data_IF_740377723751
#
_entry.id   IF_740377723751
#
_cell.length_a   1.000
_cell.length_b   1.000
_cell.length_c   1.000
_cell.angle_alpha   90.00
_cell.angle_beta   90.00
_cell.angle_gamma   90.00
#
_symmetry.space_group_name_H-M   'P 1'
#
loop_
_entity.id
_entity.type
_entity.pdbx_description
1 polymer ?
#
# COMPACT_ATOMS: atom_id res chain seq x y z
N UNK A 1 13.53 -8.94 21.45
CA UNK A 1 13.98 -9.82 21.46
C UNK A 1 14.75 -10.34 20.62
N UNK A 2 16.47 -10.45 21.70
CA UNK A 2 17.64 -10.21 21.25
C UNK A 2 17.96 -11.35 20.65
N UNK A 3 18.68 -11.58 19.33
CA UNK A 3 19.16 -13.00 18.56
C UNK A 3 20.79 -12.86 18.63
N UNK A 4 21.00 -14.23 19.12
CA UNK A 4 22.52 -14.59 18.84
C UNK A 4 22.77 -16.28 18.63
N UNK A 5 24.27 -15.85 18.01
CA UNK A 5 24.31 -16.92 17.12
C UNK A 5 25.95 -17.40 17.38
N UNK A 6 26.36 -18.20 17.22
CA UNK A 6 27.64 -18.65 17.29
C UNK A 6 29.03 -18.47 16.78
N UNK A 7 28.02 -18.18 14.84
CA UNK A 7 29.15 -18.03 13.42
C UNK A 7 28.97 -16.58 12.89
N UNK A 8 30.41 -15.42 13.04
CA UNK A 8 29.93 -14.44 12.04
C UNK A 8 29.69 -14.24 10.84
N UNK A 9 30.34 -15.68 10.38
CA UNK A 9 29.97 -16.04 8.82
C UNK A 9 28.70 -15.63 7.88
N UNK A 10 27.28 -15.84 9.02
CA UNK A 10 25.86 -16.33 8.74
C UNK A 10 25.17 -15.18 9.22
N UNK A 11 24.33 -14.25 8.16
CA UNK A 11 24.06 -13.21 8.18
C UNK A 11 22.56 -13.91 9.22
N UNK A 12 22.19 -12.65 9.52
CA UNK A 12 20.36 -12.97 10.36
C UNK A 12 19.82 -13.08 9.25
N UNK A 13 19.36 -13.44 8.17
CA UNK A 13 18.44 -13.31 7.34
C UNK A 13 18.87 -14.57 6.49
N UNK A 14 19.73 -15.63 6.72
CA UNK A 14 20.54 -17.07 6.27
C UNK A 14 19.68 -17.67 7.30
N UNK A 15 19.88 -17.12 8.93
CA UNK A 15 19.22 -18.04 9.78
C UNK A 15 17.86 -18.16 9.73
N UNK A 16 16.95 -16.60 9.62
CA UNK A 16 15.44 -16.85 8.98
C UNK A 16 14.87 -17.86 7.77
N UNK A 17 16.11 -17.76 7.12
CA UNK A 17 15.52 -18.57 5.87
C UNK A 17 15.85 -20.09 5.88
N UNK A 18 16.35 -20.72 7.27
CA UNK A 18 16.76 -22.08 7.26
C UNK A 18 15.87 -22.59 8.45
N UNK A 19 15.60 -21.59 9.45
CA UNK A 19 14.59 -22.24 10.62
C UNK A 19 13.10 -21.25 10.18
N UNK A 20 12.83 -20.24 9.62
CA UNK A 20 11.78 -19.82 9.57
C UNK A 20 10.60 -20.54 8.58
N UNK A 21 9.32 -20.33 8.84
CA UNK A 21 8.11 -21.17 8.41
C UNK A 21 7.17 -19.83 7.88
N UNK A 22 6.82 -20.10 6.80
CA UNK A 22 5.69 -19.46 5.81
C UNK A 22 4.48 -19.12 6.44
N UNK A 23 4.55 -17.96 7.27
CA UNK A 23 3.06 -17.28 8.12
C UNK A 23 2.36 -17.55 7.03
N UNK A 24 0.80 -18.45 7.14
CA UNK A 24 -0.33 -18.44 6.40
C UNK A 24 -1.63 -17.67 7.34
N UNK A 25 -2.31 -17.61 6.85
CA UNK A 25 -3.09 -16.72 7.29
C UNK A 25 -4.26 -17.80 8.74
N UNK A 26 -4.10 -17.35 9.96
CA UNK A 26 -4.68 -18.00 11.16
C UNK A 26 -6.24 -18.54 10.26
N UNK A 27 -7.05 -17.85 9.93
CA UNK A 27 -8.39 -18.44 9.42
C UNK A 27 -8.66 -20.05 8.63
N UNK A 28 -6.66 -20.36 7.86
CA UNK A 28 -6.99 -21.68 7.32
C UNK A 28 -7.19 -22.84 8.66
N UNK A 29 -6.85 -22.16 9.66
CA UNK A 29 -6.79 -23.42 10.82
C UNK A 29 -6.17 -24.74 10.59
N UNK A 30 -5.09 -24.79 9.94
CA UNK A 30 -3.90 -25.27 9.63
C UNK A 30 -2.55 -25.12 9.94
N UNK A 31 -1.75 -25.92 9.91
CA UNK A 31 -0.06 -25.82 9.97
C UNK A 31 -0.08 -25.43 8.19
N UNK A 32 1.56 -24.78 8.63
CA UNK A 32 2.05 -24.47 7.39
C UNK A 32 2.62 -25.77 6.49
N UNK A 33 2.42 -25.92 4.86
CA UNK A 33 2.71 -27.34 4.48
C UNK A 33 3.97 -26.72 3.37
N UNK A 34 4.69 -27.08 2.90
CA UNK A 34 5.36 -27.37 1.69
C UNK A 34 5.06 -26.50 0.77
N UNK A 35 4.05 -27.02 0.12
CA UNK A 35 3.59 -26.67 -1.05
C UNK A 35 2.86 -25.01 -0.70
N UNK A 36 2.39 -24.39 0.32
CA UNK A 36 2.17 -23.36 0.76
C UNK A 36 3.39 -22.14 0.40
N UNK A 37 4.69 -23.00 0.20
CA UNK A 37 5.47 -21.79 -0.43
C UNK A 37 5.79 -21.56 -2.04
N UNK A 38 4.90 -22.24 -2.70
CA UNK A 38 4.65 -21.99 -4.04
C UNK A 38 2.60 -21.67 -4.36
N UNK A 39 2.04 -21.90 -3.72
CA UNK A 39 0.26 -21.89 -3.80
C UNK A 39 0.18 -20.26 -3.38
N UNK A 40 0.59 -20.32 -1.86
CA UNK A 40 0.46 -19.30 -1.02
C UNK A 40 1.13 -17.99 -1.44
N UNK A 41 1.55 -17.95 -2.85
CA UNK A 41 2.58 -16.50 -3.84
C UNK A 41 1.60 -16.47 -4.64
N UNK A 42 2.57 -15.23 -4.76
CA UNK A 42 1.28 -14.27 -5.97
C UNK A 42 2.22 -14.46 -7.26
N UNK A 43 2.10 -13.76 -8.56
CA UNK A 43 2.74 -13.77 -9.70
C UNK A 43 3.30 -12.28 -9.55
N UNK A 44 3.16 -11.39 -8.33
CA UNK A 44 3.53 -9.99 -7.93
C UNK A 44 4.75 -9.89 -6.97
N UNK A 45 4.86 -11.37 -6.64
CA UNK A 45 5.73 -11.58 -5.28
C UNK A 45 7.85 -11.53 -5.56
N UNK A 46 8.13 -10.92 -5.79
CA UNK A 46 9.39 -10.15 -6.11
C UNK A 46 10.52 -10.03 -5.23
N UNK A 47 10.20 -9.08 -3.97
CA UNK A 47 10.57 -8.70 -3.12
C UNK A 47 10.54 -9.21 -1.76
N UNK A 48 11.51 -10.02 -1.03
CA UNK A 48 11.29 -10.59 0.63
C UNK A 48 11.28 -9.10 1.27
N UNK A 49 10.81 -9.69 2.27
CA UNK A 49 10.13 -8.72 3.51
C UNK A 49 8.67 -8.39 3.99
N UNK A 50 7.73 -9.53 3.38
CA UNK A 50 6.28 -9.06 3.68
C UNK A 50 5.71 -10.37 4.28
N UNK A 51 5.22 -10.44 5.46
CA UNK A 51 4.72 -11.53 6.18
C UNK A 51 3.19 -12.22 5.31
N UNK A 52 2.27 -11.03 5.08
CA UNK A 52 0.99 -11.40 4.23
C UNK A 52 0.76 -11.83 2.45
N UNK A 53 0.51 -12.51 1.92
CA UNK A 53 0.77 -11.96 0.33
C UNK A 53 -0.42 -11.58 0.03
N UNK A 54 -0.46 -10.45 -1.38
CA UNK A 54 -1.76 -10.10 -1.07
C UNK A 54 -2.60 -10.99 -2.26
N UNK A 55 -3.66 -11.95 -1.47
CA UNK A 55 -4.54 -12.69 -1.98
C UNK A 55 -5.00 -12.40 -3.10
N UNK A 56 -6.01 -11.03 -3.06
CA UNK A 56 -6.17 -10.50 -4.52
C UNK A 56 -5.47 -10.97 -5.84
N UNK A 57 -4.16 -10.82 -5.50
CA UNK A 57 -3.23 -11.44 -6.42
C UNK A 57 -3.42 -12.88 -7.29
N UNK A 58 -4.01 -13.20 -6.44
CA UNK A 58 -4.16 -14.74 -6.76
C UNK A 58 -4.78 -15.48 -8.06
N UNK A 59 -5.92 -14.24 -8.08
CA UNK A 59 -6.56 -14.48 -9.40
C UNK A 59 -6.04 -14.16 -10.87
N UNK A 60 -4.43 -13.31 -10.79
CA UNK A 60 -3.88 -13.07 -11.66
C UNK A 60 -2.84 -14.13 -12.05
N UNK A 61 -2.72 -15.03 -13.75
CA UNK A 61 -1.35 -15.57 -14.04
C UNK A 61 -0.72 -14.74 -14.92
N UNK A 62 0.92 -15.21 -15.23
CA UNK A 62 1.32 -14.62 -16.33
C UNK A 62 0.39 -14.69 -17.81
N UNK A 63 -0.72 -15.23 -17.84
CA UNK A 63 -1.80 -15.26 -18.68
C UNK A 63 -2.42 -13.86 -18.94
N UNK A 64 -3.16 -14.48 -17.83
CA UNK A 64 -4.09 -13.09 -17.90
C UNK A 64 -3.30 -11.46 -17.70
N UNK A 65 -2.02 -11.46 -17.35
CA UNK A 65 -1.09 -10.26 -17.74
C UNK A 65 -0.97 -9.63 -18.67
N UNK A 66 -0.44 -10.91 -19.56
CA UNK A 66 0.07 -10.85 -21.19
C UNK A 66 -1.58 -10.29 -21.78
N UNK A 67 -2.67 -10.89 -21.46
CA UNK A 67 -3.64 -10.51 -22.11
C UNK A 67 -4.49 -9.23 -21.68
N UNK A 68 -4.17 -8.33 -20.53
CA UNK A 68 -4.61 -7.18 -20.28
C UNK A 68 -3.74 -6.59 -20.71
N UNK A 69 -2.41 -6.72 -21.32
CA UNK A 69 -1.28 -5.73 -21.80
C UNK A 69 -1.77 -5.65 -23.28
N UNK A 70 -2.26 -7.01 -23.77
CA UNK A 70 -2.61 -7.22 -24.88
C UNK A 70 -3.80 -6.42 -25.43
N UNK A 71 -4.53 -6.18 -24.63
CA UNK A 71 -5.92 -5.03 -24.78
C UNK A 71 -5.52 -3.88 -24.61
N UNK A 72 -4.02 -3.08 -24.16
CA UNK A 72 -3.51 -1.79 -23.72
C UNK A 72 -4.23 -1.57 -22.88
N UNK A 73 -4.27 -2.14 -21.86
CA UNK A 73 -4.31 -1.55 -20.01
C UNK A 73 -3.16 -1.77 -19.51
N UNK A 74 -3.44 -0.11 -19.14
CA UNK A 74 -1.74 -0.20 -18.09
C UNK A 74 -1.80 -0.48 -17.19
N UNK A 75 -0.56 -1.32 -16.31
CA UNK A 75 -0.29 -1.74 -15.34
C UNK A 75 0.57 -0.76 -14.62
N UNK A 76 0.83 -0.87 -13.41
CA UNK A 76 1.64 -0.52 -12.40
C UNK A 76 1.35 -1.27 -11.24
N UNK A 77 3.17 -1.60 -10.80
CA UNK A 77 3.02 -2.29 -9.48
C UNK A 77 3.47 -0.82 -7.83
N UNK A 78 3.32 -1.60 -6.55
CA UNK A 78 3.45 -0.48 -5.92
C UNK A 78 3.87 -1.86 -4.63
N UNK A 79 5.06 -1.53 -4.03
CA UNK A 79 5.33 -2.24 -2.77
C UNK A 79 4.87 -1.76 -2.01
N UNK A 80 4.58 -2.67 -0.95
CA UNK A 80 4.09 -2.74 0.12
C UNK A 80 4.62 -3.73 1.07
N UNK A 81 5.40 -3.72 2.59
CA UNK A 81 5.69 -4.15 3.30
C UNK A 81 4.40 -4.43 4.20
N UNK A 82 3.76 -5.66 4.43
CA UNK A 82 2.93 -5.81 5.04
C UNK A 82 3.19 -6.40 6.18
N UNK A 83 2.94 -6.21 7.36
CA UNK A 83 3.53 -6.87 8.69
C UNK A 83 2.72 -8.19 9.13
N UNK A 84 2.87 -8.78 10.19
CA UNK A 84 1.90 -10.02 10.72
C UNK A 84 0.67 -8.62 11.26
N UNK A 85 0.67 -7.64 11.72
CA UNK A 85 -0.22 -7.01 12.35
C UNK A 85 -2.12 -7.44 10.81
N UNK A 86 -1.55 -7.46 9.98
CA UNK A 86 -2.54 -7.91 9.07
C UNK A 86 -3.55 -8.90 9.21
N UNK A 87 -2.75 -9.95 9.72
CA UNK A 87 -3.84 -11.04 10.17
C UNK A 87 -4.69 -10.88 11.75
N UNK A 88 -4.19 -9.84 12.13
CA UNK A 88 -5.33 -9.40 13.42
C UNK A 88 -6.64 -9.42 13.12
N UNK A 89 -7.79 -10.09 13.43
CA UNK A 89 -9.15 -9.71 13.04
C UNK A 89 -9.45 -8.54 14.09
N UNK A 90 -10.22 -7.30 13.04
CA UNK A 90 -11.09 -6.33 13.94
C UNK A 90 -11.96 -7.22 15.71
N UNK A 91 -11.62 -6.47 16.36
CA UNK A 91 -12.27 -7.08 18.03
C UNK A 91 -12.60 -6.31 18.29
N UNK A 92 -12.88 -5.07 18.14
CA UNK A 92 -13.57 -3.68 18.46
C UNK A 92 -15.25 -4.02 18.10
N UNK A 93 -15.72 -2.80 19.01
CA UNK A 93 -17.30 -3.82 18.51
C UNK A 93 -17.32 -2.01 18.01
N UNK A 94 -16.54 -0.81 18.57
CA UNK A 94 -16.81 0.36 17.50
C UNK A 94 -15.35 0.52 16.53
N UNK A 95 -15.71 1.04 15.19
CA UNK A 95 -14.48 1.34 14.43
C UNK A 95 -13.15 1.69 14.99
N UNK A 96 -13.60 2.96 15.98
CA UNK A 96 -12.84 3.76 16.81
C UNK A 96 -11.73 3.29 17.52
N UNK A 97 -12.29 2.12 17.85
CA UNK A 97 -11.04 1.23 18.91
C UNK A 97 -10.83 0.24 18.47
N UNK A 98 -10.34 0.13 16.95
CA UNK A 98 -9.23 -0.43 15.98
C UNK A 98 -8.41 0.22 16.06
N UNK A 99 -7.40 -0.43 16.19
CA UNK A 99 -6.05 0.30 16.02
C UNK A 99 -5.13 -0.64 14.65
N UNK A 100 -5.21 0.40 13.85
CA UNK A 100 -4.69 -0.16 12.28
C UNK A 100 -3.05 0.14 12.60
N UNK A 101 -2.97 -1.14 11.84
CA UNK A 101 -0.86 -1.16 11.60
C UNK A 101 -0.06 -0.21 11.00
N UNK A 102 0.71 -0.04 11.26
CA UNK A 102 1.58 1.03 10.02
C UNK A 102 2.19 -0.25 8.77
N UNK A 103 1.91 0.05 7.66
CA UNK A 103 2.44 -0.14 6.65
C UNK A 103 3.41 0.46 5.96
N UNK A 104 4.60 -0.18 5.65
CA UNK A 104 5.51 0.99 4.93
C UNK A 104 5.05 0.48 3.26
N UNK A 105 5.35 1.65 2.98
CA UNK A 105 4.69 1.85 1.30
C UNK A 105 6.32 2.49 0.21
N UNK A 106 6.75 1.77 -1.41
CA UNK A 106 7.44 2.32 -1.93
C UNK A 106 6.84 2.63 -2.85
N UNK A 107 6.89 3.78 -3.91
CA UNK A 107 6.21 4.07 -4.70
C UNK A 107 6.68 4.67 -6.21
N UNK A 108 7.65 4.17 -7.16
CA UNK A 108 7.90 4.69 -8.04
C UNK A 108 7.52 5.98 -8.86
N UNK A 109 8.49 6.82 -9.11
CA UNK A 109 8.30 7.80 -9.62
C UNK A 109 7.27 7.52 -11.16
N UNK A 110 7.46 6.31 -11.71
CA UNK A 110 6.66 5.72 -12.84
C UNK A 110 5.17 5.66 -12.64
N UNK A 111 4.66 5.62 -10.98
CA UNK A 111 3.55 5.56 -10.80
C UNK A 111 3.12 6.62 -11.11
N UNK A 112 3.27 7.51 -10.30
CA UNK A 112 3.27 8.80 -10.31
C UNK A 112 2.35 9.40 -11.94
N UNK A 113 3.17 9.42 -13.24
CA UNK A 113 3.45 9.68 -14.01
C UNK A 113 2.21 8.75 -14.77
N UNK A 114 1.96 7.50 -14.80
CA UNK A 114 0.69 7.09 -15.12
C UNK A 114 -0.44 7.31 -14.56
N UNK A 115 -0.72 7.99 -13.02
CA UNK A 115 -1.79 8.38 -12.72
C UNK A 115 -2.47 9.43 -13.19
N UNK A 116 -0.90 10.27 -12.81
CA UNK A 116 -1.69 11.29 -14.25
C UNK A 116 -2.33 11.34 -15.18
N UNK A 117 -1.27 10.72 -16.35
CA UNK A 117 -1.69 10.58 -17.64
C UNK A 117 -3.34 9.78 -17.51
N UNK A 118 -3.42 8.82 -17.03
CA UNK A 118 -5.08 8.43 -16.41
C UNK A 118 -6.01 9.21 -15.53
N UNK A 119 -5.66 10.54 -15.23
CA UNK A 119 -6.98 11.58 -14.96
C UNK A 119 -6.64 10.86 -13.25
N UNK A 120 -5.57 10.46 -12.68
CA UNK A 120 -5.68 9.65 -11.21
C UNK A 120 -6.78 8.83 -10.60
N UNK A 121 -7.22 8.16 -11.91
CA UNK A 121 -8.41 7.03 -11.97
C UNK A 121 -7.59 5.78 -11.77
N UNK A 122 -7.90 5.04 -11.01
CA UNK A 122 -7.29 3.60 -10.98
C UNK A 122 -8.06 2.04 -10.38
N UNK A 123 -7.83 0.89 -11.23
CA UNK A 123 -8.33 -0.43 -10.33
C UNK A 123 -7.03 -0.68 -9.20
N UNK A 124 -7.85 -0.94 -8.11
CA UNK A 124 -6.95 -1.54 -7.14
C UNK A 124 -6.47 -3.10 -7.02
N UNK A 125 -5.74 -3.82 -7.17
CA UNK A 125 -5.96 -5.43 -6.64
C UNK A 125 -5.43 -5.63 -5.33
N UNK A 126 -6.21 -5.66 -4.19
CA UNK A 126 -6.14 -5.60 -3.24
C UNK A 126 -6.54 -4.24 -2.13
N UNK A 127 -7.24 -4.54 -0.82
CA UNK A 127 -7.36 -3.61 0.34
C UNK A 127 -6.04 -3.07 0.40
N UNK A 128 -4.87 -3.62 0.67
CA UNK A 128 -3.49 -2.58 0.82
C UNK A 128 -3.54 -1.85 -0.41
N UNK A 129 -3.30 -2.10 -1.89
CA UNK A 129 -3.15 -1.21 -2.89
C UNK A 129 -4.12 -0.08 -2.77
N UNK A 130 -5.53 -0.18 -1.99
CA UNK A 130 -6.61 0.99 -2.20
C UNK A 130 -5.73 1.70 -1.00
N UNK A 131 -5.19 1.39 -0.02
CA UNK A 131 -4.79 2.03 1.13
C UNK A 131 -3.75 2.75 0.39
N UNK A 132 -2.59 1.91 0.10
CA UNK A 132 -1.60 2.88 -0.66
C UNK A 132 -1.95 4.49 -1.51
N UNK A 133 -3.01 3.91 -2.76
CA UNK A 133 -3.26 4.52 -3.75
C UNK A 133 -4.36 5.88 -2.82
N UNK A 134 -4.61 5.62 -2.06
CA UNK A 134 -5.80 7.11 -1.34
C UNK A 134 -4.60 7.30 -0.55
N UNK A 135 -3.49 6.66 0.08
CA UNK A 135 -2.74 7.34 1.14
C UNK A 135 -1.94 8.65 0.68
N UNK A 136 -1.33 7.90 -0.88
CA UNK A 136 -0.40 9.19 -2.04
C UNK A 136 -1.47 11.04 -1.89
N UNK A 137 -2.66 10.30 -2.30
CA UNK A 137 -3.53 11.64 -2.39
C UNK A 137 -3.38 12.22 -1.11
N UNK A 138 -3.70 12.07 0.27
CA UNK A 138 -3.35 12.46 1.19
C UNK A 138 -1.57 13.47 1.63
N UNK A 139 -0.85 12.28 1.11
CA UNK A 139 0.56 12.91 0.97
C UNK A 139 0.82 13.74 -0.18
N UNK A 140 0.38 13.68 -0.81
CA UNK A 140 0.00 15.12 -2.11
C UNK A 140 -0.48 16.45 -1.22
N UNK A 141 -1.44 16.04 -0.53
CA UNK A 141 -2.17 17.33 0.44
C UNK A 141 -1.14 17.90 1.09
N UNK A 142 -0.41 17.23 2.21
CA UNK A 142 0.66 17.41 2.92
C UNK A 142 1.26 18.48 2.25
N UNK A 143 1.52 18.24 1.05
CA UNK A 143 2.44 19.02 0.10
C UNK A 143 2.42 20.25 -0.05
N UNK A 144 0.77 20.19 -0.46
CA UNK A 144 -0.07 21.82 -0.60
C UNK A 144 0.15 22.36 0.76
N UNK A 145 -0.19 21.67 1.89
CA UNK A 145 0.21 22.51 3.05
C UNK A 145 1.50 22.89 3.25
N UNK A 146 2.34 22.32 3.33
CA UNK A 146 4.02 22.44 3.38
C UNK A 146 4.59 22.06 2.26
N UNK A 147 4.80 22.46 1.15
CA UNK A 147 6.12 22.44 0.10
C UNK A 147 7.46 22.11 0.45
N UNK A 148 7.69 22.31 2.01
CA UNK A 148 9.27 21.73 2.12
C UNK A 148 8.94 20.52 3.14
N UNK A 149 8.02 20.00 3.07
CA UNK A 149 7.97 19.04 3.85
C UNK A 149 8.88 18.07 4.00
N UNK A 150 9.28 16.97 4.46
CA UNK A 150 10.64 15.80 4.50
C UNK A 150 9.91 14.38 4.24
N UNK A 151 10.77 13.60 3.75
CA UNK A 151 9.86 12.07 3.23
C UNK A 151 9.20 11.75 5.00
N UNK A 152 9.97 11.67 6.16
CA UNK A 152 9.34 11.34 7.20
C UNK A 152 7.62 12.27 7.67
N UNK A 153 7.74 13.19 7.19
CA UNK A 153 6.34 14.01 6.53
C UNK A 153 4.77 13.61 6.57
N UNK A 154 5.71 12.85 5.52
CA UNK A 154 4.50 12.16 3.99
C UNK A 154 3.70 10.86 4.81
N UNK A 155 3.89 10.12 6.07
CA UNK A 155 3.31 9.38 7.00
C UNK A 155 1.92 9.53 7.22
N UNK A 156 0.96 8.67 6.81
CA UNK A 156 -0.60 9.49 6.32
C UNK A 156 -0.89 8.29 7.93
N UNK A 157 -1.58 9.31 8.81
CA UNK A 157 -2.27 8.70 10.09
C UNK A 157 -3.94 8.12 10.13
N UNK A 158 -4.22 7.32 10.94
CA UNK A 158 -5.29 6.73 10.47
C UNK A 158 -6.74 6.94 10.44
N UNK A 159 -6.58 8.03 11.16
CA UNK A 159 -8.19 9.37 11.04
C UNK A 159 -7.83 10.30 10.51
N UNK A 160 -6.70 10.82 10.03
CA UNK A 160 -6.18 12.02 9.09
C UNK A 160 -7.27 12.40 7.63
N UNK A 161 -7.66 11.37 7.12
CA UNK A 161 -8.90 11.52 6.21
C UNK A 161 -10.03 12.14 6.39
N UNK A 162 -10.34 11.63 8.18
CA UNK A 162 -11.43 12.34 8.25
C UNK A 162 -11.62 13.28 9.02
N UNK A 163 -10.41 14.20 9.54
CA UNK A 163 -9.80 15.17 10.93
C UNK A 163 -9.44 16.38 9.34
N UNK A 164 -9.80 15.95 8.17
CA UNK A 164 -8.97 17.34 7.26
C UNK A 164 -10.51 18.02 6.91
N UNK A 165 -10.44 19.08 6.59
CA UNK A 165 -11.40 19.77 5.92
C UNK A 165 -11.80 19.08 4.43
N UNK A 166 -13.13 19.18 4.24
CA UNK A 166 -13.43 18.51 2.69
C UNK A 166 -14.60 19.76 2.29
N UNK A 167 -14.30 19.75 0.61
CA UNK A 167 -15.82 20.46 0.60
C UNK A 167 -16.88 19.73 -0.41
N UNK A 168 -18.11 19.69 -0.54
CA UNK A 168 -19.30 19.21 -0.99
C UNK A 168 -18.95 17.88 -1.76
N UNK A 169 -17.52 17.73 -2.41
CA UNK A 169 -17.25 16.81 -3.36
C UNK A 169 -16.44 16.04 -2.91
N UNK A 170 -16.40 16.11 -1.04
CA UNK A 170 -15.37 14.91 -0.36
C UNK A 170 -13.62 15.45 -0.91
N UNK A 171 -13.68 16.64 -1.39
CA UNK A 171 -11.99 16.98 -1.91
C UNK A 171 -11.31 17.84 -0.56
N UNK A 172 -10.10 17.55 -0.11
CA UNK A 172 -9.59 18.21 1.14
C UNK A 172 -9.62 19.66 0.76
N UNK A 173 -9.48 20.51 1.58
CA UNK A 173 -9.56 21.87 0.79
C UNK A 173 -8.14 22.53 2.62
N UNK A 174 -7.26 23.18 1.23
CA UNK A 174 -5.96 23.84 1.78
C UNK A 174 -6.05 25.22 1.22
N UNK A 175 -5.97 25.81 2.62
CA UNK A 175 -6.67 27.65 2.64
C UNK A 175 -7.89 27.65 1.72
N UNK A 176 -7.84 27.93 0.65
CA UNK A 176 -9.13 28.60 0.25
C UNK A 176 -10.06 27.29 -0.72
N UNK A 177 -8.61 26.45 -1.39
CA UNK A 177 -8.87 25.76 -2.24
C UNK A 177 -8.91 24.03 -1.60
N UNK A 178 -10.03 23.80 -2.87
CA UNK A 178 -10.26 22.51 -2.51
C UNK A 178 -8.89 21.18 -3.86
N UNK A 179 -8.11 20.17 -3.36
CA UNK A 179 -6.92 19.97 -3.71
C UNK A 179 -7.50 19.04 -4.90
N UNK A 180 -7.81 18.45 -5.81
CA UNK A 180 -7.86 17.43 -6.84
C UNK A 180 -7.10 16.10 -6.61
N UNK A 181 -6.86 15.60 -6.96
CA UNK A 181 -6.53 14.10 -7.13
C UNK A 181 -5.51 14.40 -7.94
N UNK A 182 -5.33 14.96 -9.46
CA UNK A 182 -4.14 15.49 -10.13
C UNK A 182 -3.08 16.22 -9.57
N UNK A 183 -3.59 17.44 -8.50
CA UNK A 183 -2.98 18.16 -8.29
C UNK A 183 -1.74 17.88 -6.74
N UNK A 184 -2.48 17.02 -6.25
CA UNK A 184 -2.01 15.99 -4.98
C UNK A 184 -0.55 15.07 -5.66
N UNK A 185 -1.27 14.20 -6.96
CA UNK A 185 0.03 13.53 -7.57
C UNK A 185 1.16 14.62 -7.81
N UNK A 186 0.60 15.55 -8.63
CA UNK A 186 1.64 16.63 -9.02
C UNK A 186 2.66 16.99 -8.25
N UNK A 187 2.01 17.25 -6.85
CA UNK A 187 2.67 17.51 -5.95
C UNK A 187 3.51 16.87 -5.28
N UNK A 188 3.31 15.05 -5.32
CA UNK A 188 4.58 13.87 -4.94
C UNK A 188 5.15 14.00 -6.57
N UNK A 189 4.96 14.09 -7.17
CA UNK A 189 5.69 14.05 -8.09
C UNK A 189 7.04 15.33 -8.58
N UNK A 190 6.53 16.36 -8.73
CA UNK A 190 7.44 17.73 -8.02
C UNK A 190 8.78 17.14 -7.08
N UNK A 191 7.93 16.77 -5.78
CA UNK A 191 8.58 17.00 -4.54
C UNK A 191 9.75 15.96 -4.94
N UNK A 192 9.57 14.33 -5.33
CA UNK A 192 10.39 13.77 -6.15
C UNK A 192 11.76 13.93 -7.03
N UNK A 193 11.23 14.92 -7.88
CA UNK A 193 11.87 15.98 -9.16
C UNK A 193 13.06 16.68 -8.23
N UNK A 194 12.39 17.35 -7.14
CA UNK A 194 13.18 18.29 -6.54
C UNK A 194 14.01 17.29 -5.42
N UNK A 195 13.87 16.62 -5.14
CA UNK A 195 14.75 16.10 -4.19
C UNK A 195 15.48 14.68 -4.97
N UNK A 196 15.58 14.99 -6.54
CA UNK A 196 15.90 13.67 -7.32
C UNK A 196 16.16 12.48 -6.80
N UNK A 197 14.99 12.07 -6.44
CA UNK A 197 14.61 10.38 -6.23
C UNK A 197 13.40 9.58 -6.76
N UNK A 198 13.86 8.68 -7.49
CA UNK A 198 13.20 7.86 -8.27
C UNK A 198 12.03 7.13 -7.40
N UNK A 199 11.98 7.05 -6.37
CA UNK A 199 11.17 5.89 -5.93
C UNK A 199 10.52 6.94 -4.04
N UNK A 200 9.10 7.13 -3.94
CA UNK A 200 8.64 7.42 -2.43
C UNK A 200 8.85 6.58 -1.54
N UNK A 201 9.64 6.39 -0.35
CA UNK A 201 9.50 5.60 0.79
C UNK A 201 8.81 6.31 2.07
N UNK A 202 7.44 5.99 2.38
CA UNK A 202 6.93 6.10 3.27
C UNK A 202 6.38 5.38 4.29
N UNK A 203 4.91 5.93 5.13
CA UNK A 203 4.40 4.55 5.88
C UNK A 203 2.71 5.61 5.73
N UNK A 204 1.90 4.21 6.16
CA UNK A 204 0.62 4.53 5.91
C UNK A 204 0.01 3.73 7.25
N UNK A 205 -1.33 4.82 7.86
CA UNK A 205 -2.26 3.84 8.98
C UNK A 205 -3.38 3.91 8.58
N UNK A 206 -3.71 4.27 7.15
CA UNK A 206 -5.15 4.93 6.69
C UNK A 206 -6.38 3.66 7.06
N UNK A 207 -7.18 3.85 7.86
CA UNK A 207 -8.20 3.32 7.41
C UNK A 207 -9.26 4.02 6.50
N UNK A 208 -10.23 2.77 5.87
CA UNK A 208 -10.93 3.35 4.28
C UNK A 208 -12.31 2.74 5.52
N UNK A 209 -13.30 3.65 6.12
CA UNK A 209 -14.36 3.17 6.42
C UNK A 209 -15.27 3.68 5.97
N UNK A 210 -16.83 3.48 5.88
CA UNK A 210 -18.02 3.38 5.47
C UNK A 210 -18.03 5.11 5.33
N UNK A 211 -19.13 5.56 4.49
CA UNK A 211 -18.14 7.07 4.18
C UNK A 211 -17.43 7.78 3.58
N UNK A 212 -16.26 7.02 3.78
CA UNK A 212 -15.27 7.73 2.81
C UNK A 212 -15.68 7.50 1.51
N UNK A 213 -14.97 9.11 0.83
CA UNK A 213 -14.63 9.54 -0.29
C UNK A 213 -13.34 8.78 -0.97
N UNK A 214 -13.25 8.32 -2.13
CA UNK A 214 -12.13 7.73 -2.86
C UNK A 214 -12.22 8.99 -3.71
N UNK A 215 -10.50 8.79 -3.70
CA UNK A 215 -9.81 10.27 -4.48
C UNK A 215 -8.94 9.57 -5.84
N UNK A 216 -8.64 8.43 -5.69
CA UNK A 216 -8.06 7.87 -6.62
C UNK A 216 -8.52 6.34 -7.30
N UNK A 217 -8.96 6.00 -6.48
CA UNK A 217 -9.49 4.42 -6.67
C UNK A 217 -10.51 3.99 -7.38
N UNK A 218 -11.30 3.93 -8.27
CA UNK A 218 -12.43 3.95 -9.02
C UNK A 218 -13.12 2.68 -8.94
N UNK A 219 -12.26 1.17 -8.86
CA UNK A 219 -12.46 -0.10 -8.71
C UNK A 219 -11.70 -1.19 -8.06
N UNK A 220 -12.26 -1.90 -7.10
CA UNK A 220 -10.86 -3.13 -6.70
C UNK A 220 -11.63 -4.01 -6.76
N UNK A 221 -10.24 -4.94 -7.07
CA UNK A 221 -10.51 -6.37 -6.97
C UNK A 221 -9.59 -7.02 -5.70
N UNK A 222 -10.71 -7.82 -5.09
CA UNK A 222 -10.49 -8.59 -4.15
C UNK A 222 -10.62 -10.38 -4.17
N UNK A 223 -10.35 -10.49 -3.36
CA UNK A 223 -10.14 -11.86 -2.96
C UNK A 223 -11.63 -12.04 -2.09
N UNK A 224 -12.42 -12.32 -2.52
CA UNK A 224 -14.27 -12.79 -1.91
C UNK A 224 -14.25 -14.29 -1.91
N UNK A 225 -15.10 -14.95 -1.13
CA UNK A 225 -15.59 -15.85 -0.77
C UNK A 225 -16.76 -16.26 -1.14
#
# INVERSE_FOLDING_TARGET
VDFSWDDDSVAFAEILDAIGELPIPPYLNRETEETDKTTYQTVYSKIKGSVAAPTAGLHFTQKVLADIDAHGIDREEVTLHVGAGTFKPVKSEEIEGHAMHTEYIAVRRQTFEKLLAHECHATAVGTTSVRTLESLYYMGVKLAMNPDAQEEDLHVNQWEPYDLPHNEEGLVIVGDKAVTAAEAIGHLRHWLDAAKLDVLHSSTQIIIAPGYTYQIVDKLITNFH
#
